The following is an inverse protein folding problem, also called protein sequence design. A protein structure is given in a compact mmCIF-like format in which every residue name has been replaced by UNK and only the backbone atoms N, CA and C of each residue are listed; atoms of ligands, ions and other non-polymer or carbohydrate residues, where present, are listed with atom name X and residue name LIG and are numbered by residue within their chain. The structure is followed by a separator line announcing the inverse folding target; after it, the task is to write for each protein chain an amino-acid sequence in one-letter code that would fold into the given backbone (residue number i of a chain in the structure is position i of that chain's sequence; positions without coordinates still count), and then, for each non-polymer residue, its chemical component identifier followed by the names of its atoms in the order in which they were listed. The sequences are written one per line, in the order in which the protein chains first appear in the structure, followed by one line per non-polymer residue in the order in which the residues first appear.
data_IF_509153389753
#
_entry.id   IF_509153389753
#
_cell.length_a   1.000
_cell.length_b   1.000
_cell.length_c   1.000
_cell.angle_alpha   90.00
_cell.angle_beta   90.00
_cell.angle_gamma   90.00
#
_symmetry.space_group_name_H-M   'P 1'
#
loop_
_entity.id
_entity.type
_entity.pdbx_description
1 polymer ?
#
# COMPACT_ATOMS: atom_id res chain seq x y z
N UNK A 1 4.21 44.60 37.59
CA UNK A 1 5.32 44.89 38.44
C UNK A 1 6.47 44.31 37.44
N UNK A 2 7.35 45.17 38.11
CA UNK A 2 8.80 45.92 37.08
C UNK A 2 8.73 45.98 35.33
N UNK A 3 8.86 46.51 34.80
CA UNK A 3 9.54 47.85 35.10
C UNK A 3 10.47 48.05 33.61
N UNK A 4 10.47 48.61 32.60
CA UNK A 4 11.25 49.37 31.40
C UNK A 4 11.79 50.50 32.87
N UNK A 5 12.64 51.08 33.03
CA UNK A 5 12.90 52.33 32.73
C UNK A 5 14.67 52.48 32.82
N UNK A 6 15.17 53.44 32.14
CA UNK A 6 16.38 54.77 31.49
C UNK A 6 17.68 53.98 32.18
N UNK A 7 18.76 55.33 31.74
CA UNK A 7 18.53 56.55 31.23
C UNK A 7 20.17 56.29 30.07
N UNK A 8 19.45 57.51 29.36
CA UNK A 8 20.18 58.16 28.52
C UNK A 8 20.98 59.39 29.12
N UNK A 9 22.41 60.44 28.85
CA UNK A 9 21.86 61.50 27.96
C UNK A 9 23.27 61.40 26.48
N UNK A 10 22.89 61.85 25.57
CA UNK A 10 22.43 63.19 25.17
C UNK A 10 23.51 64.41 24.80
N UNK A 11 23.40 64.83 23.71
CA UNK A 11 24.17 66.19 23.17
C UNK A 11 25.36 66.14 22.19
N UNK A 12 25.43 66.83 20.76
CA UNK A 12 24.56 67.69 20.11
C UNK A 12 25.01 68.10 18.51
N UNK A 13 24.32 68.23 17.96
CA UNK A 13 24.73 69.52 16.88
C UNK A 13 25.54 68.64 15.40
N UNK A 14 24.65 68.78 14.43
CA UNK A 14 25.20 68.90 13.24
C UNK A 14 24.96 70.75 12.79
N UNK A 15 25.96 71.31 11.66
CA UNK A 15 26.06 70.98 10.27
C UNK A 15 26.94 71.68 9.65
N UNK A 16 27.52 71.21 8.36
CA UNK A 16 27.37 71.82 7.26
C UNK A 16 28.83 72.69 6.85
N UNK A 17 29.93 72.83 5.92
CA UNK A 17 30.18 73.62 4.62
C UNK A 17 31.26 73.51 3.81
N UNK A 18 30.94 73.37 3.17
CA UNK A 18 31.31 73.37 1.88
C UNK A 18 32.88 74.32 1.13
N UNK A 19 33.68 74.02 0.65
CA UNK A 19 34.68 75.03 0.27
C UNK A 19 35.39 73.77 -0.95
N UNK A 20 35.68 74.73 -1.97
CA UNK A 20 36.27 75.05 -3.45
C UNK A 20 37.86 75.11 -2.74
N UNK A 21 38.97 74.82 -3.66
CA UNK A 21 39.64 75.64 -5.03
C UNK A 21 40.08 74.58 -6.23
N UNK A 22 39.94 75.39 -7.25
CA UNK A 22 40.50 74.87 -8.45
C UNK A 22 41.94 76.29 -8.50
N UNK A 23 42.43 76.39 -9.24
CA UNK A 23 43.07 77.08 -10.53
C UNK A 23 45.31 77.51 -9.73
N UNK A 24 46.06 77.41 -10.19
CA UNK A 24 46.27 76.81 -11.57
C UNK A 24 47.92 76.65 -11.67
N UNK A 25 48.20 76.20 -12.85
CA UNK A 25 49.46 76.58 -13.24
C UNK A 25 49.75 75.19 -14.67
N UNK A 26 49.90 75.97 -15.83
CA UNK A 26 50.53 74.82 -17.01
C UNK A 26 51.44 76.04 -17.38
N UNK A 27 52.77 76.33 -18.28
CA UNK A 27 53.56 74.38 -18.75
C UNK A 27 54.58 74.27 -18.60
N UNK A 28 54.87 73.45 -19.61
CA UNK A 28 56.48 73.16 -20.43
C UNK A 28 56.11 71.77 -20.87
N UNK A 29 56.39 72.29 -21.90
CA UNK A 29 56.86 71.42 -23.53
C UNK A 29 57.94 70.64 -23.29
N UNK A 30 58.31 69.56 -24.22
CA UNK A 30 59.26 68.60 -23.93
C UNK A 30 58.99 67.32 -25.50
N UNK A 31 59.63 67.38 -26.56
CA UNK A 31 59.21 66.86 -27.50
C UNK A 31 59.35 65.28 -27.82
N UNK A 32 59.15 64.40 -28.56
CA UNK A 32 58.82 62.72 -28.62
C UNK A 32 59.61 61.91 -29.16
N UNK A 33 59.72 60.42 -28.67
CA UNK A 33 60.11 59.10 -29.10
C UNK A 33 59.76 58.00 -28.12
N UNK A 34 59.41 56.79 -29.11
CA UNK A 34 59.35 56.22 -29.87
C UNK A 34 57.19 55.47 -29.65
N UNK A 35 56.67 55.63 -30.81
CA UNK A 35 55.95 54.64 -31.03
C UNK A 35 55.95 52.82 -30.67
N UNK A 36 55.67 52.53 -29.71
CA UNK A 36 55.69 50.62 -29.41
C UNK A 36 54.79 50.40 -30.46
N UNK A 37 54.49 49.73 -30.75
CA UNK A 37 53.80 49.01 -31.57
C UNK A 37 52.43 48.74 -30.55
N UNK A 38 51.33 48.68 -31.09
CA UNK A 38 49.93 48.14 -30.18
C UNK A 38 50.31 46.43 -30.06
N UNK A 39 50.87 45.96 -29.40
CA UNK A 39 50.86 44.64 -28.72
C UNK A 39 49.59 44.47 -28.20
N UNK A 40 48.49 43.63 -29.29
CA UNK A 40 47.48 43.38 -28.67
C UNK A 40 47.38 42.74 -27.74
N UNK A 41 47.32 42.91 -26.40
CA UNK A 41 47.00 42.61 -24.84
C UNK A 41 45.70 41.70 -24.94
N UNK A 42 45.95 40.06 -25.85
CA UNK A 42 44.74 38.88 -25.20
C UNK A 42 45.40 38.51 -24.08
N UNK A 43 45.71 39.47 -23.00
CA UNK A 43 46.32 38.66 -21.67
C UNK A 43 44.77 39.53 -20.90
N UNK A 44 44.18 39.80 -21.06
CA UNK A 44 42.71 40.19 -20.28
C UNK A 44 41.32 39.10 -20.50
N UNK A 45 41.45 38.35 -21.16
CA UNK A 45 41.20 36.76 -22.35
C UNK A 45 40.36 35.69 -21.25
N UNK A 46 42.10 35.63 -20.26
CA UNK A 46 42.38 34.45 -19.57
C UNK A 46 42.37 34.47 -17.82
N UNK A 47 40.73 35.00 -17.76
CA UNK A 47 39.79 34.04 -16.34
C UNK A 47 38.89 33.12 -17.68
N UNK A 48 39.50 32.24 -18.21
CA UNK A 48 38.68 30.64 -18.16
C UNK A 48 38.78 30.38 -16.60
N UNK A 49 37.19 30.91 -16.16
CA UNK A 49 36.52 29.94 -15.35
C UNK A 49 36.19 28.78 -16.19
N UNK A 50 37.04 27.84 -15.88
CA UNK A 50 36.83 26.66 -16.32
C UNK A 50 35.65 26.15 -14.77
N UNK A 51 34.89 26.75 -15.16
CA UNK A 51 33.30 26.10 -14.47
C UNK A 51 33.03 24.64 -15.53
N UNK A 52 33.69 23.78 -15.04
CA UNK A 52 33.13 22.43 -15.06
C UNK A 52 31.99 22.54 -14.67
N UNK A 53 31.13 22.27 -15.27
CA UNK A 53 29.38 21.88 -14.89
C UNK A 53 29.91 20.74 -13.67
N UNK A 54 30.04 21.53 -12.42
CA UNK A 54 29.91 20.14 -11.70
C UNK A 54 28.53 18.87 -12.02
N UNK A 55 28.84 17.68 -12.17
CA UNK A 55 27.84 16.66 -12.71
C UNK A 55 26.53 16.75 -10.95
N UNK A 56 25.73 17.19 -11.58
CA UNK A 56 24.40 16.48 -10.11
C UNK A 56 24.57 15.79 -9.79
N UNK A 57 24.68 15.70 -8.54
CA UNK A 57 25.40 14.16 -7.93
C UNK A 57 24.13 13.60 -8.20
N UNK A 58 24.12 12.08 -8.59
CA UNK A 58 22.88 10.82 -8.67
C UNK A 58 22.64 11.01 -7.63
N UNK A 59 21.44 11.46 -6.86
CA UNK A 59 20.61 11.23 -5.84
C UNK A 59 20.58 9.65 -5.28
N UNK A 60 21.30 9.30 -4.71
CA UNK A 60 21.17 7.88 -3.70
C UNK A 60 20.38 7.78 -2.86
N UNK A 61 19.38 6.70 -3.80
CA UNK A 61 18.38 6.30 -2.90
C UNK A 61 18.30 4.97 -2.44
N UNK A 62 18.48 4.98 -1.12
CA UNK A 62 18.82 3.46 -0.46
C UNK A 62 16.96 2.52 -0.57
N UNK A 63 17.07 1.91 -1.43
CA UNK A 63 15.92 1.04 -1.46
C UNK A 63 16.18 -0.46 -0.79
N UNK A 64 16.96 -0.42 0.23
CA UNK A 64 17.51 -1.14 1.45
C UNK A 64 16.49 -1.59 2.44
N UNK A 65 15.44 -1.99 2.56
CA UNK A 65 15.09 -2.88 3.39
C UNK A 65 13.60 -2.27 3.52
N UNK A 66 12.50 -1.93 3.00
CA UNK A 66 11.22 -1.50 3.15
C UNK A 66 10.37 -3.12 4.28
N UNK A 67 10.61 -3.62 5.05
CA UNK A 67 10.11 -4.48 5.77
C UNK A 67 8.20 -3.78 5.45
N UNK A 68 7.39 -4.44 5.85
CA UNK A 68 5.93 -4.23 5.35
C UNK A 68 5.92 -3.43 6.92
N UNK A 69 5.54 -2.40 6.39
CA UNK A 69 4.97 -1.41 8.02
C UNK A 69 4.06 -2.37 9.35
N UNK A 70 4.04 -2.11 9.97
CA UNK A 70 3.01 -2.86 11.04
C UNK A 70 2.24 -1.70 10.75
N UNK A 71 0.92 -2.10 10.32
CA UNK A 71 -0.16 -0.74 10.01
C UNK A 71 -0.18 0.10 11.39
N UNK A 72 0.21 1.04 11.87
CA UNK A 72 0.24 1.83 12.88
C UNK A 72 -1.03 2.44 13.59
N UNK A 73 -1.62 1.54 14.69
CA UNK A 73 -3.02 1.73 15.15
C UNK A 73 -3.44 0.95 16.45
N UNK A 74 -4.23 1.18 17.25
CA UNK A 74 -4.67 -0.04 18.24
C UNK A 74 -5.20 -0.84 17.58
N UNK A 75 -6.57 -0.14 16.62
CA UNK A 75 -7.13 -0.98 15.60
C UNK A 75 -6.43 -2.38 14.74
N UNK A 76 -4.84 -2.35 14.62
CA UNK A 76 -4.07 -2.94 13.69
C UNK A 76 -3.08 -4.65 14.17
N UNK A 77 -3.59 -4.61 15.37
CA UNK A 77 -2.96 -5.64 15.92
C UNK A 77 -3.64 -7.26 15.37
N UNK A 78 -2.90 -8.39 15.01
CA UNK A 78 -3.18 -9.41 14.36
C UNK A 78 -4.79 -9.76 15.29
N UNK A 79 -5.46 -10.49 14.76
CA UNK A 79 -6.55 -10.88 15.05
C UNK A 79 -6.11 -11.91 16.14
N UNK A 80 -6.65 -11.80 17.89
CA UNK A 80 -6.55 -13.10 18.32
C UNK A 80 -7.69 -13.67 18.47
N UNK A 81 -7.91 -15.14 18.81
CA UNK A 81 -9.28 -16.04 18.59
C UNK A 81 -9.61 -16.08 20.44
N UNK A 82 -10.66 -15.36 20.20
CA UNK A 82 -11.16 -15.19 22.33
C UNK A 82 -12.84 -15.67 21.81
N UNK A 83 -12.90 -16.95 22.09
CA UNK A 83 -14.24 -17.61 22.03
C UNK A 83 -15.73 -16.67 22.74
N UNK A 84 -16.50 -16.64 22.31
CA UNK A 84 -17.30 -15.57 22.67
C UNK A 84 -18.46 -15.90 23.93
N UNK A 85 -19.52 -15.34 24.78
CA UNK A 85 -19.63 -15.27 26.18
C UNK A 85 -21.19 -16.50 25.55
N UNK A 86 -21.60 -16.11 24.39
CA UNK A 86 -22.32 -17.18 24.07
C UNK A 86 -22.27 -18.77 24.15
N UNK A 87 -20.75 -18.90 23.36
CA UNK A 87 -19.88 -20.16 22.63
C UNK A 87 -19.61 -20.64 24.61
N UNK A 88 -19.14 -20.25 25.47
CA UNK A 88 -19.16 -20.27 26.54
C UNK A 88 -20.27 -20.31 27.60
N UNK A 89 -21.49 -20.17 27.33
CA UNK A 89 -22.46 -20.59 27.85
C UNK A 89 -23.16 -21.81 27.31
N UNK A 90 -23.36 -22.20 25.84
CA UNK A 90 -23.54 -23.10 25.47
C UNK A 90 -22.48 -24.44 25.90
N UNK A 91 -21.27 -24.27 26.13
CA UNK A 91 -20.51 -25.31 26.42
C UNK A 91 -20.95 -25.86 28.08
N UNK A 92 -20.97 -24.14 29.09
CA UNK A 92 -21.84 -24.96 30.02
C UNK A 92 -23.26 -25.26 30.13
N UNK A 93 -24.00 -25.11 29.34
CA UNK A 93 -25.46 -25.72 28.99
C UNK A 93 -24.97 -26.94 29.00
N UNK A 94 -24.43 -27.30 27.90
CA UNK A 94 -23.84 -29.05 27.72
C UNK A 94 -23.41 -29.62 28.86
N UNK A 95 -22.63 -29.24 29.34
CA UNK A 95 -21.73 -29.61 30.75
C UNK A 95 -23.07 -29.76 31.85
N UNK A 96 -24.07 -28.99 32.60
CA UNK A 96 -24.87 -28.95 33.33
C UNK A 96 -25.85 -29.97 32.45
N UNK A 97 -25.97 -29.95 31.59
CA UNK A 97 -27.23 -31.24 31.20
C UNK A 97 -26.32 -32.76 31.27
N UNK A 98 -24.90 -32.39 30.75
CA UNK A 98 -24.40 -34.17 30.92
C UNK A 98 -24.75 -34.61 32.39
N UNK A 99 -24.14 -33.76 33.17
CA UNK A 99 -24.23 -33.89 34.90
C UNK A 99 -25.77 -33.92 35.44
N UNK A 100 -26.82 -33.57 34.59
CA UNK A 100 -28.24 -34.22 35.01
C UNK A 100 -28.05 -35.37 34.27
N UNK A 101 -27.76 -36.43 34.32
CA UNK A 101 -28.00 -38.06 33.60
C UNK A 101 -28.91 -38.43 34.23
N UNK A 102 -30.30 -38.85 34.18
CA UNK A 102 -31.01 -40.09 34.74
C UNK A 102 -30.22 -40.93 35.54
N UNK A 103 -30.56 -40.92 36.48
CA UNK A 103 -30.05 -42.30 37.03
C UNK A 103 -30.36 -43.69 36.58
N UNK A 104 -29.90 -44.36 36.68
CA UNK A 104 -30.32 -46.15 36.06
C UNK A 104 -31.80 -46.25 36.87
N UNK A 105 -32.20 -47.28 36.24
CA UNK A 105 -33.76 -47.17 36.53
C UNK A 105 -33.41 -48.03 37.75
N UNK A 106 -34.46 -47.64 39.21
CA UNK A 106 -34.21 -48.96 40.21
C UNK A 106 -35.80 -48.93 40.56
N UNK A 107 -36.68 -49.98 39.99
CA UNK A 107 -38.00 -50.39 40.65
C UNK A 107 -38.29 -49.79 42.14
N UNK A 108 -39.07 -49.04 42.50
CA UNK A 108 -39.85 -49.23 43.66
C UNK A 108 -40.69 -50.87 43.99
N UNK A 109 -41.19 -50.89 43.01
CA UNK A 109 -42.07 -51.94 43.31
C UNK A 109 -41.08 -53.57 43.65
N UNK A 110 -40.03 -53.26 43.14
CA UNK A 110 -39.18 -54.95 43.20
C UNK A 110 -39.83 -55.63 44.62
N UNK A 111 -39.14 -55.30 45.85
CA UNK A 111 -39.62 -55.99 46.61
C UNK A 111 -41.02 -56.57 46.49
N UNK A 112 -41.95 -55.45 46.05
CA UNK A 112 -43.49 -56.24 46.69
C UNK A 112 -43.54 -57.09 45.41
N UNK A 113 -43.24 -57.14 44.39
CA UNK A 113 -42.83 -58.03 43.14
C UNK A 113 -42.39 -59.50 43.74
N UNK A 114 -41.54 -59.54 44.30
CA UNK A 114 -40.50 -60.64 44.80
C UNK A 114 -41.49 -61.30 45.96
N UNK A 115 -42.21 -60.33 46.54
CA UNK A 115 -42.74 -60.47 48.32
C UNK A 115 -43.89 -61.49 47.36
N UNK A 116 -44.97 -60.97 46.56
CA UNK A 116 -45.90 -61.67 45.87
C UNK A 116 -45.89 -63.16 45.12
N UNK A 117 -44.88 -63.14 44.38
CA UNK A 117 -44.71 -63.79 43.70
C UNK A 117 -43.38 -65.20 44.51
N UNK A 118 -42.75 -64.84 45.73
CA UNK A 118 -42.76 -65.91 46.58
C UNK A 118 -44.02 -66.10 47.01
N UNK A 119 -44.95 -65.21 47.60
CA UNK A 119 -46.33 -65.88 48.26
C UNK A 119 -47.33 -66.88 47.93
N UNK A 120 -47.06 -66.52 46.10
CA UNK A 120 -48.09 -67.09 45.06
C UNK A 120 -47.14 -68.71 44.96
N UNK A 121 -45.55 -69.03 44.93
CA UNK A 121 -44.58 -69.98 44.86
C UNK A 121 -45.18 -70.75 46.25
N UNK A 122 -45.11 -70.39 47.05
CA UNK A 122 -44.89 -71.48 48.52
C UNK A 122 -46.31 -71.11 48.91
N UNK A 123 -47.67 -70.96 48.16
CA UNK A 123 -49.07 -71.10 48.45
C UNK A 123 -49.08 -72.20 49.03
N UNK A 124 -50.11 -72.59 49.91
CA UNK A 124 -50.06 -74.16 50.38
C UNK A 124 -51.11 -74.72 49.53
N UNK A 125 -51.73 -76.20 49.29
CA UNK A 125 -52.47 -76.69 48.60
C UNK A 125 -53.82 -76.32 49.38
N UNK A 126 -54.82 -76.05 48.92
CA UNK A 126 -56.28 -76.62 49.76
C UNK A 126 -56.13 -77.76 50.57
N UNK A 127 -56.54 -77.40 51.84
CA UNK A 127 -56.99 -78.11 52.68
C UNK A 127 -58.37 -77.74 53.69
N UNK A 128 -59.44 -78.75 53.55
CA UNK A 128 -60.36 -78.25 54.63
C UNK A 128 -60.43 -79.04 55.59
N UNK A 129 -60.59 -78.32 56.66
CA UNK A 129 -60.74 -79.02 58.26
C UNK A 129 -62.17 -78.41 58.74
N UNK A 130 -63.10 -79.71 59.17
CA UNK A 130 -64.43 -78.67 59.62
C UNK A 130 -64.54 -78.73 60.84
N UNK A 131 -63.34 -79.16 61.39
CA UNK A 131 -63.43 -79.13 62.74
C UNK A 131 -63.02 -77.84 63.35
N UNK A 132 -61.95 -77.17 62.13
CA UNK A 132 -61.78 -76.04 62.46
C UNK A 132 -62.55 -74.83 61.59
N UNK A 133 -63.57 -75.02 60.96
CA UNK A 133 -64.60 -74.05 60.36
C UNK A 133 -65.23 -73.52 61.18
N UNK A 134 -65.23 -71.99 61.69
CA UNK A 134 -66.25 -71.96 62.22
C UNK A 134 -67.82 -71.41 61.85
N UNK A 135 -68.10 -72.12 60.75
CA UNK A 135 -69.25 -71.78 60.52
C UNK A 135 -70.28 -73.44 60.32
N UNK A 136 -69.06 -74.67 60.34
CA UNK A 136 -69.38 -75.87 60.53
C UNK A 136 -69.62 -76.19 61.82
N UNK A 137 -68.93 -75.50 63.15
CA UNK A 137 -68.91 -75.40 64.19
C UNK A 137 -70.49 -75.07 64.77
N UNK A 138 -71.08 -73.96 64.29
CA UNK A 138 -71.71 -73.13 64.83
C UNK A 138 -73.22 -74.45 63.82
N UNK A 139 -73.23 -74.90 62.90
CA UNK A 139 -73.81 -75.88 61.89
C UNK A 139 -74.19 -76.43 63.03
N UNK A 140 -73.18 -77.79 63.55
CA UNK A 140 -72.86 -78.71 64.05
C UNK A 140 -73.51 -78.46 65.81
N UNK A 141 -73.37 -77.69 65.68
CA UNK A 141 -74.15 -77.04 67.70
C UNK A 141 -75.24 -77.27 67.15
N UNK A 142 -75.95 -76.34 66.24
CA UNK A 142 -77.37 -75.90 66.14
C UNK A 142 -78.35 -77.55 65.47
N UNK A 143 -77.52 -78.45 64.82
CA UNK A 143 -78.18 -79.54 64.87
C UNK A 143 -78.17 -80.43 65.53
N UNK A 144 -77.03 -80.80 66.84
CA UNK A 144 -77.16 -81.10 67.32
C UNK A 144 -78.03 -81.08 68.68
N UNK A 145 -78.45 -79.41 68.89
CA UNK A 145 -79.62 -79.25 69.49
C UNK A 145 -81.21 -79.58 68.92
N UNK A 146 -81.07 -79.28 67.92
CA UNK A 146 -82.66 -79.47 66.88
C UNK A 146 -82.65 -81.06 66.87
N UNK A 147 -81.68 -81.75 66.69
CA UNK A 147 -81.72 -83.57 66.95
C UNK A 147 -81.90 -83.71 68.37
N UNK A 148 -81.43 -83.28 69.49
CA UNK A 148 -81.98 -83.25 70.50
C UNK A 148 -83.48 -83.45 70.89
N UNK A 149 -84.25 -81.88 70.36
CA UNK A 149 -84.99 -81.65 70.50
C UNK A 149 -85.93 -82.68 69.45
N UNK A 150 -85.83 -82.93 68.27
CA UNK A 150 -86.51 -83.69 67.72
C UNK A 150 -86.65 -85.23 68.19
N UNK A 151 -85.60 -85.17 68.58
CA UNK A 151 -85.58 -87.10 69.30
C UNK A 151 -86.64 -87.07 70.68
N UNK A 152 -86.57 -85.85 71.43
CA UNK A 152 -87.51 -85.91 72.94
C UNK A 152 -88.72 -86.21 72.46
N UNK A 153 -88.94 -84.82 70.97
CA UNK A 153 -90.61 -85.04 70.46
C UNK A 153 -91.08 -86.19 69.81
N UNK A 154 -89.88 -86.56 69.07
CA UNK A 154 -90.42 -88.20 68.59
C UNK A 154 -90.93 -89.45 69.76
N UNK A 155 -89.57 -88.82 70.79
CA UNK A 155 -90.35 -89.91 72.41
C UNK A 155 -91.26 -89.64 72.93
N UNK A 156 -91.80 -88.36 73.12
CA UNK A 156 -93.01 -88.30 73.44
C UNK A 156 -94.52 -88.30 72.76
N UNK A 157 -94.47 -88.41 71.14
CA UNK A 157 -94.97 -88.81 70.09
C UNK A 157 -95.31 -90.48 70.26
N UNK A 158 -94.35 -90.95 70.33
CA UNK A 158 -94.12 -92.13 70.74
C UNK A 158 -95.07 -92.96 71.77
N UNK A 159 -94.21 -92.25 73.15
CA UNK A 159 -94.78 -92.83 74.35
C UNK A 159 -96.17 -92.48 74.66
N UNK A 160 -96.95 -91.34 74.33
CA UNK A 160 -98.54 -90.55 74.17
C UNK A 160 -99.10 -91.78 72.67
N UNK A 161 -98.81 -92.66 72.09
CA UNK A 161 -99.23 -93.31 71.35
C UNK A 161 -99.44 -94.96 71.72
N UNK A 162 -98.48 -95.05 72.72
CA UNK A 162 -98.09 -96.29 73.68
C UNK A 162 -98.79 -96.18 75.25
N UNK A 163 -99.61 -95.05 75.39
CA UNK A 163 -100.26 -94.95 76.71
C UNK A 163 -100.20 -94.28 77.80
N UNK A 164 -98.28 -93.32 77.21
CA UNK A 164 -97.69 -92.98 78.55
C UNK A 164 -96.55 -93.35 79.23
N UNK A 165 -96.73 -95.05 78.82
CA UNK A 165 -95.37 -95.54 79.55
C UNK A 165 -94.37 -95.75 78.45
N UNK A 166 -92.87 -95.29 78.70
CA UNK A 166 -91.47 -94.80 77.90
C UNK A 166 -91.48 -96.27 78.00
N UNK A 167 -91.75 -96.98 76.64
CA UNK A 167 -91.41 -98.02 76.12
C UNK A 167 -90.04 -98.07 75.17
N UNK A 168 -89.24 -99.25 74.86
CA UNK A 168 -87.99 -99.48 73.92
C UNK A 168 -88.20 -98.79 72.64
N UNK A 169 -89.11 -98.90 72.50
CA UNK A 169 -89.86 -98.57 71.17
C UNK A 169 -89.82 -97.02 70.83
N UNK A 170 -90.09 -96.42 71.95
CA UNK A 170 -90.17 -94.87 71.82
C UNK A 170 -88.61 -94.28 72.14
N UNK A 171 -87.98 -94.98 72.45
CA UNK A 171 -86.53 -94.82 72.32
C UNK A 171 -85.70 -94.98 71.05
N UNK A 172 -86.26 -96.12 70.80
CA UNK A 172 -85.52 -96.60 69.00
C UNK A 172 -86.28 -95.59 68.62
N UNK A 173 -87.22 -95.07 68.40
CA UNK A 173 -87.91 -94.22 67.69
C UNK A 173 -87.21 -92.63 67.40
N UNK A 174 -87.16 -91.56 68.66
CA UNK A 174 -86.13 -91.33 68.74
C UNK A 174 -84.58 -91.10 68.65
N UNK A 175 -83.68 -92.49 68.92
CA UNK A 175 -82.74 -92.21 68.20
C UNK A 175 -82.50 -92.18 66.81
N UNK A 176 -83.08 -93.28 66.06
CA UNK A 176 -83.55 -93.20 64.33
C UNK A 176 -83.77 -91.64 64.06
N UNK A 177 -84.47 -90.88 65.12
CA UNK A 177 -84.52 -89.45 64.40
C UNK A 177 -83.46 -88.71 64.95
N UNK A 178 -82.72 -88.63 66.05
CA UNK A 178 -81.45 -88.11 66.27
C UNK A 178 -80.32 -88.75 64.91
N UNK A 179 -80.15 -89.78 64.73
CA UNK A 179 -79.44 -90.19 63.68
C UNK A 179 -79.52 -89.62 62.25
N UNK A 180 -80.49 -89.60 61.70
CA UNK A 180 -81.04 -88.96 60.70
C UNK A 180 -81.30 -87.24 60.29
N UNK A 181 -80.91 -86.33 61.65
CA UNK A 181 -80.78 -85.23 61.79
C UNK A 181 -79.31 -85.20 61.74
N UNK A 182 -78.55 -86.01 62.27
CA UNK A 182 -76.87 -86.02 61.96
C UNK A 182 -76.59 -86.36 60.69
N UNK A 183 -77.40 -87.17 60.22
CA UNK A 183 -76.92 -87.70 58.16
C UNK A 183 -76.81 -86.29 58.05
N UNK A 184 -78.28 -85.46 58.04
CA UNK A 184 -78.89 -84.09 57.08
C UNK A 184 -77.32 -83.41 57.20
N UNK A 185 -76.83 -83.15 58.60
CA UNK A 185 -75.56 -82.22 58.76
C UNK A 185 -74.38 -83.09 57.87
N UNK A 186 -74.31 -84.13 58.03
CA UNK A 186 -73.39 -84.14 57.15
C UNK A 186 -73.52 -84.19 55.44
N UNK A 187 -74.88 -84.32 55.33
CA UNK A 187 -74.88 -83.92 53.90
C UNK A 187 -74.42 -81.99 53.54
N UNK A 188 -74.33 -81.66 54.45
CA UNK A 188 -73.99 -80.14 54.35
C UNK A 188 -72.47 -80.01 54.52
N UNK A 189 -71.57 -81.11 54.72
CA UNK A 189 -69.89 -80.74 54.92
C UNK A 189 -69.58 -80.58 53.39
N UNK A 190 -69.99 -80.95 52.52
CA UNK A 190 -69.73 -81.08 50.95
C UNK A 190 -69.84 -79.58 50.15
N UNK A 191 -70.95 -78.81 50.67
CA UNK A 191 -71.03 -77.88 50.22
C UNK A 191 -70.12 -76.64 50.91
N UNK A 192 -69.98 -76.72 52.46
CA UNK A 192 -69.18 -76.01 53.21
C UNK A 192 -67.68 -75.71 52.39
N UNK A 193 -67.33 -77.00 52.21
CA UNK A 193 -65.85 -77.82 52.03
C UNK A 193 -65.97 -76.92 50.16
N UNK A 194 -66.96 -77.11 49.52
CA UNK A 194 -66.98 -76.16 47.89
C UNK A 194 -66.85 -74.30 47.95
N UNK A 195 -67.79 -73.97 49.16
CA UNK A 195 -67.70 -72.50 49.53
C UNK A 195 -66.01 -72.41 49.86
N UNK A 196 -65.69 -72.87 50.70
CA UNK A 196 -64.10 -72.58 51.35
C UNK A 196 -63.05 -72.89 49.70
N UNK A 197 -63.36 -73.77 49.28
CA UNK A 197 -62.40 -74.15 47.75
C UNK A 197 -62.72 -72.62 46.63
N UNK A 198 -63.78 -72.31 46.96
CA UNK A 198 -64.19 -70.91 45.75
C UNK A 198 -63.35 -70.16 46.46
N UNK A 199 -63.75 -69.58 48.05
CA UNK A 199 -62.87 -68.65 48.85
C UNK A 199 -61.57 -68.65 48.55
N UNK A 200 -61.27 -69.96 48.18
CA UNK A 200 -59.26 -70.15 48.33
C UNK A 200 -59.03 -69.92 47.32
N UNK A 201 -59.60 -70.19 45.68
CA UNK A 201 -59.78 -69.91 44.49
C UNK A 201 -59.26 -68.58 44.14
N UNK A 202 -60.51 -67.76 44.92
CA UNK A 202 -60.77 -65.97 44.53
C UNK A 202 -59.92 -65.59 45.38
N UNK A 203 -59.09 -65.71 46.35
CA UNK A 203 -57.70 -64.95 47.02
C UNK A 203 -56.59 -65.44 46.60
N UNK A 204 -56.58 -67.18 45.15
CA UNK A 204 -55.18 -66.68 44.70
C UNK A 204 -56.06 -65.94 43.54
N UNK A 205 -57.10 -65.60 42.56
CA UNK A 205 -57.22 -64.79 41.79
C UNK A 205 -56.72 -63.30 42.15
N UNK A 206 -57.09 -62.90 43.21
CA UNK A 206 -56.92 -61.81 43.48
C UNK A 206 -55.19 -61.33 44.12
N UNK A 207 -54.63 -62.34 44.28
CA UNK A 207 -53.35 -62.18 44.39
C UNK A 207 -52.72 -62.37 43.12
N UNK A 208 -52.86 -62.86 41.68
CA UNK A 208 -52.39 -62.60 40.76
C UNK A 208 -52.68 -61.61 40.25
N UNK A 209 -53.89 -61.17 40.35
CA UNK A 209 -54.70 -59.70 40.06
C UNK A 209 -53.72 -58.80 40.50
N UNK A 210 -53.41 -58.74 41.97
CA UNK A 210 -52.78 -57.84 42.32
C UNK A 210 -51.35 -57.49 41.86
N UNK A 211 -50.53 -58.64 41.52
CA UNK A 211 -49.47 -58.95 41.22
C UNK A 211 -49.15 -58.53 39.78
N UNK A 212 -50.05 -58.63 38.94
CA UNK A 212 -50.34 -58.05 37.45
C UNK A 212 -50.56 -56.18 37.48
N UNK A 213 -51.37 -55.80 38.62
CA UNK A 213 -51.35 -54.65 39.08
C UNK A 213 -50.08 -53.78 38.93
N UNK A 214 -49.36 -54.58 39.96
CA UNK A 214 -47.92 -53.89 40.53
C UNK A 214 -46.97 -54.10 39.27
N UNK A 215 -46.96 -55.04 38.27
CA UNK A 215 -46.48 -55.33 36.95
C UNK A 215 -46.16 -54.40 36.16
N UNK A 216 -47.85 -53.92 35.65
CA UNK A 216 -48.25 -53.14 35.29
C UNK A 216 -47.79 -51.50 35.89
N UNK A 217 -47.90 -51.64 37.06
CA UNK A 217 -47.15 -50.46 37.76
C UNK A 217 -45.80 -49.93 37.51
N UNK A 218 -45.06 -50.59 37.63
CA UNK A 218 -43.30 -51.18 37.71
C UNK A 218 -43.29 -50.82 35.32
N UNK A 219 -43.94 -51.46 34.84
CA UNK A 219 -43.36 -51.26 33.77
C UNK A 219 -44.08 -49.45 33.12
N UNK A 220 -44.90 -49.34 33.81
CA UNK A 220 -45.28 -47.47 33.34
C UNK A 220 -44.24 -46.86 34.09
N UNK A 221 -44.12 -47.01 35.09
CA UNK A 221 -42.82 -46.54 35.90
C UNK A 221 -41.31 -45.96 35.01
N UNK A 222 -41.02 -47.68 34.35
CA UNK A 222 -40.03 -47.76 33.68
C UNK A 222 -40.08 -47.11 32.54
N UNK A 223 -41.44 -47.23 31.54
CA UNK A 223 -41.70 -46.52 30.96
C UNK A 223 -41.30 -44.88 31.29
N UNK A 224 -41.62 -44.11 31.77
CA UNK A 224 -41.35 -42.92 32.25
C UNK A 224 -40.07 -42.25 32.40
N UNK A 225 -39.21 -43.45 33.12
CA UNK A 225 -37.58 -43.41 33.04
C UNK A 225 -37.36 -43.11 31.69
N UNK A 226 -37.51 -44.22 30.66
CA UNK A 226 -37.35 -44.40 29.55
C UNK A 226 -37.73 -43.01 28.73
N UNK A 227 -38.74 -42.32 29.01
CA UNK A 227 -39.18 -41.07 27.97
C UNK A 227 -38.05 -39.91 28.94
N UNK A 228 -37.98 -39.47 30.16
CA UNK A 228 -36.91 -38.77 30.65
C UNK A 228 -35.52 -39.05 30.32
N UNK A 229 -35.31 -40.28 30.11
CA UNK A 229 -33.99 -40.92 29.44
C UNK A 229 -33.95 -39.76 28.28
N UNK A 230 -34.64 -40.11 27.18
CA UNK A 230 -34.78 -40.06 26.00
C UNK A 230 -35.10 -38.12 25.80
N UNK A 231 -35.50 -37.95 26.51
CA UNK A 231 -35.54 -36.03 26.69
C UNK A 231 -34.27 -35.41 27.27
N UNK A 232 -33.44 -36.42 27.96
CA UNK A 232 -31.98 -36.08 28.21
C UNK A 232 -31.58 -36.07 27.39
N UNK A 233 -31.66 -37.45 26.60
CA UNK A 233 -30.56 -37.28 24.88
C UNK A 233 -31.08 -36.46 24.05
N UNK A 234 -31.88 -36.51 24.16
CA UNK A 234 -32.37 -35.51 22.65
C UNK A 234 -32.42 -34.23 22.96
N UNK A 235 -32.11 -33.28 24.12
CA UNK A 235 -31.90 -32.04 24.59
C UNK A 235 -30.27 -32.44 24.66
N UNK A 236 -29.31 -33.12 25.39
CA UNK A 236 -28.05 -33.34 24.73
C UNK A 236 -26.98 -33.35 23.56
N UNK A 237 -28.23 -33.35 22.68
CA UNK A 237 -28.05 -33.78 21.32
C UNK A 237 -28.44 -32.22 21.00
N UNK A 238 -29.57 -31.97 21.15
CA UNK A 238 -29.28 -30.36 20.69
C UNK A 238 -28.09 -29.12 21.26
N UNK A 239 -28.06 -29.07 22.66
CA UNK A 239 -27.02 -28.59 23.16
C UNK A 239 -25.46 -29.04 22.31
N UNK A 240 -25.18 -29.96 22.46
CA UNK A 240 -24.26 -30.11 21.60
C UNK A 240 -24.01 -29.68 20.39
N UNK A 241 -25.21 -29.90 19.32
CA UNK A 241 -25.32 -29.24 17.81
C UNK A 241 -25.15 -27.91 17.87
N UNK A 242 -25.73 -27.04 18.94
CA UNK A 242 -25.71 -25.58 19.06
C UNK A 242 -24.27 -25.57 19.50
N UNK A 243 -23.71 -26.30 20.20
CA UNK A 243 -22.37 -25.48 20.42
C UNK A 243 -21.26 -26.09 19.31
N UNK A 244 -21.76 -27.08 18.59
CA UNK A 244 -20.64 -27.35 17.73
C UNK A 244 -20.82 -26.44 16.59
N UNK A 245 -22.05 -25.90 16.09
CA UNK A 245 -22.60 -24.90 15.19
C UNK A 245 -21.95 -23.69 15.45
N UNK A 246 -21.84 -23.26 16.69
CA UNK A 246 -21.21 -22.20 17.19
C UNK A 246 -20.04 -21.61 16.96
N UNK A 247 -19.10 -22.88 17.84
CA UNK A 247 -17.99 -22.80 17.61
C UNK A 247 -17.22 -23.26 16.56
N UNK A 248 -18.01 -23.23 15.22
CA UNK A 248 -17.75 -23.71 13.85
C UNK A 248 -18.09 -22.04 13.29
N UNK A 249 -18.86 -21.89 13.56
CA UNK A 249 -19.60 -20.06 12.58
C UNK A 249 -18.34 -18.88 13.62
N UNK A 250 -18.05 -19.43 14.87
CA UNK A 250 -17.31 -18.08 15.05
C UNK A 250 -15.69 -18.08 14.91
N UNK A 251 -15.46 -19.88 15.25
CA UNK A 251 -13.77 -20.04 14.32
C UNK A 251 -13.54 -19.38 12.86
N UNK A 252 -14.82 -19.51 11.81
CA UNK A 252 -14.77 -19.45 10.71
C UNK A 252 -14.74 -17.94 10.62
N UNK A 253 -15.42 -17.02 10.82
CA UNK A 253 -15.08 -15.38 11.13
C UNK A 253 -13.94 -15.09 12.04
N UNK A 254 -13.19 -15.71 12.74
CA UNK A 254 -12.00 -15.74 13.27
C UNK A 254 -11.13 -15.40 12.06
N UNK A 255 -11.25 -17.03 11.10
CA UNK A 255 -10.15 -16.79 9.91
C UNK A 255 -10.34 -16.05 9.03
N UNK A 256 -11.91 -14.99 9.19
CA UNK A 256 -11.83 -14.49 7.65
C UNK A 256 -11.74 -13.04 8.35
N UNK A 257 -11.30 -12.43 9.50
CA UNK A 257 -11.37 -11.52 10.30
C UNK A 257 -9.34 -11.62 10.23
N UNK A 258 -8.79 -12.58 10.55
CA UNK A 258 -7.45 -13.04 10.29
C UNK A 258 -6.84 -12.69 8.72
N UNK A 259 -7.92 -13.32 7.63
CA UNK A 259 -7.21 -12.92 6.36
C UNK A 259 -7.63 -11.78 5.80
N UNK A 260 -8.90 -10.94 6.31
CA UNK A 260 -9.10 -9.42 6.07
C UNK A 260 -7.64 -8.73 6.67
N UNK A 261 -7.51 -8.78 7.81
CA UNK A 261 -6.23 -8.14 8.65
C UNK A 261 -4.90 -8.40 7.64
N UNK A 262 -4.26 -9.43 7.24
CA UNK A 262 -3.21 -9.92 6.30
C UNK A 262 -4.05 -9.02 4.91
N UNK A 263 -4.54 -9.15 4.19
CA UNK A 263 -5.26 -8.28 3.50
C UNK A 263 -4.76 -6.95 3.08
N UNK A 264 -5.26 -6.38 4.50
CA UNK A 264 -5.24 -5.02 4.67
C UNK A 264 -4.03 -4.64 4.66
N UNK A 265 -3.29 -5.22 5.16
CA UNK A 265 -1.27 -5.32 6.11
C UNK A 265 -0.98 -5.51 4.18
N UNK A 266 -1.23 -6.17 3.31
CA UNK A 266 -0.53 -6.19 2.49
C UNK A 266 -0.98 -5.28 1.05
N UNK A 267 -1.96 -4.82 1.29
CA UNK A 267 -2.43 -3.57 0.56
C UNK A 267 -1.89 -2.17 0.75
N UNK A 268 -1.67 -2.54 2.16
CA UNK A 268 -1.21 -0.77 2.78
C UNK A 268 0.22 -1.36 2.13
N UNK A 269 1.21 -1.98 2.11
CA UNK A 269 2.71 -2.41 1.37
C UNK A 269 2.45 -2.16 0.55
N UNK A 270 2.03 -2.60 -0.46
CA UNK A 270 1.72 -1.91 -1.91
C UNK A 270 1.63 -0.83 -2.30
N UNK A 271 0.73 -0.47 -1.22
CA UNK A 271 0.36 1.51 -2.14
C UNK A 271 1.84 2.01 -1.86
N UNK A 272 2.63 1.49 -0.65
CA UNK A 272 3.68 2.34 -0.13
C UNK A 272 4.83 1.98 -1.37
N UNK A 273 5.03 0.61 -1.71
CA UNK A 273 5.50 0.62 -3.03
C UNK A 273 5.29 1.41 -4.01
N UNK A 274 4.21 1.54 -4.25
CA UNK A 274 3.35 2.34 -5.66
C UNK A 274 3.62 3.70 -5.72
N UNK A 275 3.94 4.55 -4.37
CA UNK A 275 4.23 5.79 -3.58
C UNK A 275 5.62 6.12 -4.08
N UNK A 276 6.52 5.31 -3.07
CA UNK A 276 8.09 4.66 -3.70
C UNK A 276 8.31 4.55 -5.33
N UNK A 277 7.62 4.22 -5.72
CA UNK A 277 8.39 4.18 -7.48
C UNK A 277 7.58 5.14 -8.10
N UNK A 278 6.66 5.73 -7.67
CA UNK A 278 6.13 7.55 -8.47
C UNK A 278 7.15 8.24 -8.18
N UNK A 279 7.55 8.34 -6.39
CA UNK A 279 8.30 9.41 -6.40
C UNK A 279 10.04 9.21 -6.93
N UNK A 280 10.34 7.62 -7.08
CA UNK A 280 11.73 7.80 -7.85
C UNK A 280 11.37 8.05 -8.98
N UNK A 281 10.49 8.01 -10.05
CA UNK A 281 10.10 7.95 -11.73
C UNK A 281 9.91 9.74 -11.52
N UNK A 282 9.54 10.22 -10.65
CA UNK A 282 9.54 12.06 -10.68
C UNK A 282 10.96 12.54 -10.80
N UNK A 283 11.63 11.66 -9.66
CA UNK A 283 13.04 12.30 -9.51
C UNK A 283 14.06 12.19 -10.84
N UNK A 284 13.41 10.84 -10.92
CA UNK A 284 14.42 10.75 -12.94
C UNK A 284 13.71 11.55 -13.63
N UNK A 285 12.44 11.50 -14.03
CA UNK A 285 12.30 12.88 -14.67
C UNK A 285 12.95 14.66 -14.54
N UNK A 286 13.11 14.31 -13.21
CA UNK A 286 13.14 15.80 -13.14
C UNK A 286 14.85 16.04 -13.37
N UNK A 287 15.67 15.11 -13.32
CA UNK A 287 17.11 15.23 -13.18
C UNK A 287 17.23 14.89 -14.84
N UNK A 288 16.13 14.12 -15.42
CA UNK A 288 16.35 14.68 -17.30
C UNK A 288 16.25 15.68 -17.53
N UNK A 289 15.18 16.49 -17.05
CA UNK A 289 15.53 17.96 -17.46
C UNK A 289 16.40 18.96 -16.86
N UNK A 290 16.75 18.50 -15.69
CA UNK A 290 18.26 19.38 -15.41
C UNK A 290 18.82 18.96 -16.57
N UNK A 291 19.68 17.80 -16.64
CA UNK A 291 20.23 17.36 -17.99
C UNK A 291 20.08 18.20 -19.16
N UNK A 292 18.90 18.23 -19.96
CA UNK A 292 18.39 18.58 -21.14
C UNK A 292 18.64 20.08 -21.09
N UNK A 293 18.39 20.89 -19.61
CA UNK A 293 18.87 22.21 -19.48
C UNK A 293 19.72 22.45 -19.39
N UNK A 294 20.77 21.44 -18.73
CA UNK A 294 22.03 21.95 -19.07
C UNK A 294 22.74 22.05 -20.06
N UNK A 295 22.55 21.01 -21.25
CA UNK A 295 22.71 20.78 -22.14
C UNK A 295 22.48 22.27 -23.61
N UNK A 296 21.30 22.86 -23.16
CA UNK A 296 20.85 23.56 -24.05
C UNK A 296 21.50 25.01 -23.52
N UNK A 297 22.22 25.24 -21.75
CA UNK A 297 22.46 26.03 -21.80
C UNK A 297 23.92 26.36 -22.22
N UNK A 298 24.53 25.05 -22.26
CA UNK A 298 26.17 24.69 -23.11
C UNK A 298 25.93 25.55 -24.36
N UNK A 299 25.10 24.83 -25.13
CA UNK A 299 24.77 25.02 -26.85
C UNK A 299 24.58 26.20 -26.42
N UNK A 300 24.24 27.31 -25.97
CA UNK A 300 23.88 28.71 -26.11
C UNK A 300 25.32 29.28 -25.95
N UNK A 301 25.83 29.05 -24.85
CA UNK A 301 27.48 29.45 -24.43
C UNK A 301 28.49 29.22 -25.65
N UNK A 302 28.15 28.05 -26.43
CA UNK A 302 29.09 27.64 -27.30
C UNK A 302 28.26 28.74 -28.57
N UNK A 303 27.17 28.89 -28.90
CA UNK A 303 27.19 29.96 -30.16
C UNK A 303 27.22 31.30 -29.57
N UNK A 304 27.03 31.75 -28.49
CA UNK A 304 27.73 33.01 -28.07
C UNK A 304 28.81 33.20 -28.42
N UNK A 305 29.93 32.32 -27.62
CA UNK A 305 31.19 32.36 -27.94
C UNK A 305 31.53 32.49 -29.20
N UNK A 306 30.94 31.46 -30.04
CA UNK A 306 31.05 31.62 -31.95
C UNK A 306 30.93 33.19 -32.51
N UNK A 307 29.80 33.57 -32.61
CA UNK A 307 29.48 34.73 -32.29
C UNK A 307 30.26 35.36 -32.00
N UNK A 308 30.56 36.22 -31.10
CA UNK A 308 31.94 37.19 -30.27
C UNK A 308 32.96 37.18 -30.80
N UNK A 309 33.54 35.84 -31.84
CA UNK A 309 34.83 35.58 -32.45
C UNK A 309 34.39 36.26 -33.92
N UNK A 310 33.52 35.60 -34.31
CA UNK A 310 32.99 36.26 -35.28
C UNK A 310 32.68 37.57 -35.38
N UNK A 311 32.31 38.51 -34.98
CA UNK A 311 32.18 39.85 -34.25
C UNK A 311 33.87 40.45 -34.05
N UNK A 312 34.69 39.90 -33.15
CA UNK A 312 36.09 40.24 -33.22
C UNK A 312 36.87 40.32 -34.46
N UNK A 313 36.46 39.36 -35.40
CA UNK A 313 37.17 39.01 -36.33
C UNK A 313 36.73 40.26 -37.90
N UNK A 314 35.43 40.24 -37.61
CA UNK A 314 34.90 41.91 -38.29
C UNK A 314 35.46 43.06 -37.93
N UNK A 315 35.66 43.17 -36.41
CA UNK A 315 36.16 44.48 -36.58
C UNK A 315 37.49 44.34 -36.26
N UNK A 316 38.32 43.56 -36.14
CA UNK A 316 39.58 43.38 -36.90
C UNK A 316 39.90 43.89 -38.50
N UNK A 317 38.95 43.04 -38.87
CA UNK A 317 39.01 43.51 -40.51
C UNK A 317 38.86 44.77 -40.91
N UNK A 318 37.74 45.78 -40.11
CA UNK A 318 37.41 46.75 -40.54
C UNK A 318 38.67 47.98 -39.98
N UNK A 319 39.26 47.39 -38.89
CA UNK A 319 40.20 47.95 -38.51
C UNK A 319 41.44 47.93 -39.09
N UNK A 320 42.32 46.90 -39.52
CA UNK A 320 42.93 46.54 -40.50
C UNK A 320 42.71 47.46 -41.94
N UNK A 321 41.28 47.77 -42.63
CA UNK A 321 40.92 48.38 -44.29
C UNK A 321 40.75 50.37 -43.25
N UNK A 322 40.45 50.01 -41.89
CA UNK A 322 40.71 51.79 -41.87
C UNK A 322 42.20 52.03 -41.83
N UNK A 323 42.83 51.48 -40.77
CA UNK A 323 44.63 52.02 -41.23
C UNK A 323 44.83 51.75 -42.54
N UNK A 324 45.09 51.07 -43.62
CA UNK A 324 45.39 50.30 -45.03
C UNK A 324 44.72 52.31 -45.55
N UNK A 325 43.58 52.56 -45.12
CA UNK A 325 43.15 54.01 -45.77
C UNK A 325 43.93 54.64 -45.34
N UNK A 326 44.08 55.13 -43.88
CA UNK A 326 45.00 56.24 -43.27
C UNK A 326 46.06 56.21 -44.11
N UNK A 327 47.11 55.17 -43.84
CA UNK A 327 48.12 54.85 -45.09
C UNK A 327 48.24 55.67 -46.65
N UNK A 328 47.12 54.87 -47.17
CA UNK A 328 46.47 55.99 -48.49
C UNK A 328 46.31 57.18 -48.75
N UNK A 329 45.34 57.70 -47.10
CA UNK A 329 45.56 59.37 -47.26
C UNK A 329 46.35 59.83 -46.74
N UNK A 330 47.53 59.32 -45.67
CA UNK A 330 48.92 59.66 -45.60
C UNK A 330 49.60 60.04 -46.77
N UNK A 331 49.91 59.05 -48.07
CA UNK A 331 50.49 58.74 -48.67
C UNK A 331 50.34 60.16 -50.37
N UNK A 332 48.76 59.98 -50.30
CA UNK A 332 48.44 60.86 -50.73
C UNK A 332 48.84 62.53 -50.31
N UNK A 333 48.56 62.75 -49.32
CA UNK A 333 49.03 64.27 -48.34
C UNK A 333 50.39 64.55 -48.77
N UNK A 334 51.12 63.43 -48.57
CA UNK A 334 52.84 63.48 -48.73
C UNK A 334 52.91 63.84 -50.05
N UNK A 335 52.23 63.04 -51.15
CA UNK A 335 52.82 63.64 -52.82
C UNK A 335 52.22 65.02 -52.79
N UNK A 336 50.83 65.29 -51.99
CA UNK A 336 50.86 66.74 -52.53
C UNK A 336 51.39 67.95 -51.35
N UNK A 337 51.91 67.54 -50.22
CA UNK A 337 53.07 68.36 -49.83
C UNK A 337 54.39 68.39 -50.21
N UNK A 338 54.21 67.63 -51.37
CA UNK A 338 56.06 67.25 -52.03
C UNK A 338 55.83 68.10 -53.50
N UNK A 339 54.12 67.97 -54.03
CA UNK A 339 54.14 69.11 -54.79
C UNK A 339 53.88 70.54 -55.28
N UNK A 340 53.51 70.83 -53.65
CA UNK A 340 53.53 72.11 -53.09
C UNK A 340 54.53 73.04 -53.01
N UNK A 341 55.81 71.89 -52.34
CA UNK A 341 57.20 72.05 -51.86
C UNK A 341 57.94 72.13 -53.28
N UNK A 342 57.55 71.57 -54.17
CA UNK A 342 58.35 71.93 -55.66
C UNK A 342 57.61 72.57 -56.40
N UNK A 343 56.61 73.58 -56.40
CA UNK A 343 55.86 74.71 -57.14
C UNK A 343 56.93 76.20 -56.34
N UNK A 344 56.56 76.21 -54.55
CA UNK A 344 57.36 76.88 -54.08
C UNK A 344 58.75 77.30 -54.15
N UNK A 345 59.84 75.91 -54.79
CA UNK A 345 60.83 76.44 -54.63
C UNK A 345 60.86 76.76 -56.33
N UNK A 346 59.83 76.65 -57.06
CA UNK A 346 60.04 77.03 -58.68
C UNK A 346 59.69 78.83 -58.51
N UNK A 347 58.91 79.24 -57.88
CA UNK A 347 58.45 80.38 -57.31
C UNK A 347 59.74 81.05 -56.75
N UNK A 348 60.60 80.83 -55.78
CA UNK A 348 61.66 81.38 -55.18
C UNK A 348 62.50 81.13 -56.24
N UNK A 349 62.98 80.17 -57.12
CA UNK A 349 63.60 80.55 -58.13
C UNK A 349 63.39 81.24 -59.02
N UNK A 350 62.16 81.45 -59.40
CA UNK A 350 61.51 82.65 -60.59
C UNK A 350 61.77 83.92 -59.58
N UNK A 351 61.38 83.88 -58.74
CA UNK A 351 61.69 85.28 -57.83
C UNK A 351 63.05 85.80 -57.67
N UNK A 352 63.86 84.87 -57.32
CA UNK A 352 65.67 84.46 -57.42
C UNK A 352 65.93 85.53 -58.60
N UNK A 353 65.60 84.41 -59.64
CA UNK A 353 65.85 85.02 -61.19
C UNK A 353 65.38 86.49 -61.54
N UNK A 354 64.15 86.70 -61.25
CA UNK A 354 63.91 87.90 -61.23
C UNK A 354 64.85 89.23 -60.39
N UNK A 355 65.19 88.91 -59.01
CA UNK A 355 66.08 89.46 -57.97
C UNK A 355 67.14 90.29 -58.57
N UNK A 356 67.90 89.02 -59.32
CA UNK A 356 69.30 88.86 -60.03
C UNK A 356 68.77 90.13 -61.57
N UNK A 357 67.68 89.87 -61.97
CA UNK A 357 67.81 90.87 -62.74
C UNK A 357 67.96 92.61 -62.63
N UNK A 358 67.15 92.65 -61.84
CA UNK A 358 66.78 94.25 -60.95
C UNK A 358 67.81 94.78 -60.32
N UNK A 359 69.26 93.71 -59.60
CA UNK A 359 70.12 94.00 -59.00
C UNK A 359 70.94 94.36 -60.41
N UNK A 360 70.97 94.26 -61.56
CA UNK A 360 72.11 94.36 -62.83
C UNK A 360 71.64 95.58 -62.83
N UNK A 361 69.77 96.36 -62.60
CA UNK A 361 69.56 97.46 -63.32
C UNK A 361 69.97 98.63 -62.57
N UNK A 362 70.03 98.56 -61.42
CA UNK A 362 70.93 98.87 -60.11
C UNK A 362 71.69 99.90 -60.48
N UNK A 363 72.63 99.25 -61.04
CA UNK A 363 74.01 99.76 -61.41
C UNK A 363 74.29 100.68 -62.51
N UNK A 364 73.24 100.63 -63.54
CA UNK A 364 73.32 101.43 -64.49
C UNK A 364 72.70 103.28 -64.57
N UNK A 365 72.37 103.29 -62.94
CA UNK A 365 71.16 104.38 -62.54
C UNK A 365 72.46 105.90 -62.10
N UNK A 366 73.58 105.91 -61.74
CA UNK A 366 74.54 106.72 -61.53
C UNK A 366 75.51 107.01 -62.61
N UNK A 367 75.17 108.63 -63.48
CA UNK A 367 75.83 110.16 -64.52
C UNK A 367 75.75 109.40 -65.51
N UNK A 368 74.96 110.43 -66.25
CA UNK A 368 73.66 111.16 -67.10
C UNK A 368 75.23 111.75 -68.34
N UNK A 369 75.22 112.00 -69.54
CA UNK A 369 75.86 111.45 -70.15
C UNK A 369 76.81 112.51 -70.56
N UNK A 370 78.42 111.88 -71.71
CA UNK A 370 78.63 113.00 -72.53
C UNK A 370 79.75 111.73 -73.42
N UNK A 371 79.26 111.65 -74.61
CA UNK A 371 80.52 111.97 -75.46
C UNK A 371 81.12 110.83 -76.42
N UNK A 372 80.50 110.33 -77.62
CA UNK A 372 81.53 109.97 -78.89
C UNK A 372 82.02 108.94 -79.15
N UNK A 373 81.29 108.72 -80.25
CA UNK A 373 82.22 108.06 -81.27
C UNK A 373 82.20 106.49 -81.81
N UNK A 374 81.38 106.16 -82.94
CA UNK A 374 81.88 105.82 -84.45
C UNK A 374 82.09 104.09 -84.50
N UNK A 375 81.63 103.25 -84.66
CA UNK A 375 81.95 102.58 -86.18
C UNK A 375 81.60 100.83 -86.10
N UNK A 376 80.85 100.45 -87.17
CA UNK A 376 81.24 99.51 -87.65
C UNK A 376 81.04 98.06 -87.23
N UNK A 377 80.21 96.87 -87.78
CA UNK A 377 79.06 96.96 -88.56
C UNK A 377 79.36 95.34 -88.87
N UNK A 378 78.47 94.47 -89.63
CA UNK A 378 78.13 93.66 -90.10
C UNK A 378 78.62 92.37 -88.95
N UNK A 379 78.23 90.83 -89.68
CA UNK A 379 77.19 90.28 -90.02
C UNK A 379 77.41 88.65 -89.82
N UNK A 380 76.49 87.91 -90.40
CA UNK A 380 76.77 86.19 -89.94
C UNK A 380 77.44 85.20 -89.50
N UNK A 381 76.68 84.01 -88.76
CA UNK A 381 76.12 82.94 -89.31
C UNK A 381 76.63 81.75 -89.28
N UNK A 382 75.49 80.95 -88.41
CA UNK A 382 75.94 79.56 -88.72
C UNK A 382 77.03 78.72 -88.63
N UNK A 383 77.35 77.55 -87.30
CA UNK A 383 77.37 76.01 -88.00
C UNK A 383 78.66 75.52 -87.05
N UNK A 384 77.82 74.52 -86.10
CA UNK A 384 78.28 73.30 -85.94
C UNK A 384 79.77 73.09 -85.58
N UNK A 385 79.55 71.91 -84.61
CA UNK A 385 81.40 71.54 -84.61
C UNK A 385 81.65 71.58 -82.95
N UNK A 386 81.11 70.14 -81.52
CA UNK A 386 81.87 68.94 -81.75
C UNK A 386 83.03 69.09 -80.78
N UNK A 387 82.90 68.57 -79.58
CA UNK A 387 84.37 68.27 -78.71
C UNK A 387 85.50 68.66 -79.13
N UNK A 388 85.92 69.51 -77.82
CA UNK A 388 86.82 68.84 -76.79
C UNK A 388 86.79 69.16 -75.73
N UNK A 389 87.07 68.36 -74.25
CA UNK A 389 87.65 69.05 -73.04
C UNK A 389 87.01 69.79 -72.16
N UNK A 390 86.98 68.89 -71.20
CA UNK A 390 87.81 68.67 -70.07
C UNK A 390 87.32 69.64 -68.65
N UNK A 391 86.54 68.71 -67.66
CA UNK A 391 86.02 69.50 -66.37
C UNK A 391 84.61 69.88 -65.85
N UNK A 392 83.55 70.09 -65.17
CA UNK A 392 83.48 68.15 -64.50
C UNK A 392 82.12 68.17 -64.19
N UNK A 393 81.54 67.24 -64.45
CA UNK A 393 80.98 66.17 -63.81
C UNK A 393 81.41 66.08 -62.45
N UNK A 394 80.93 66.08 -61.78
CA UNK A 394 80.38 64.86 -61.17
C UNK A 394 79.19 64.97 -59.67
N UNK A 395 77.73 64.53 -59.87
CA UNK A 395 77.30 62.80 -59.62
C UNK A 395 75.82 62.60 -59.50
N UNK A 396 75.45 62.09 -60.64
CA UNK A 396 74.65 61.25 -60.78
C UNK A 396 73.58 61.04 -59.62
N UNK A 397 72.48 60.40 -60.01
CA UNK A 397 71.89 59.10 -60.38
C UNK A 397 71.80 57.64 -59.85
N UNK A 398 70.20 57.74 -59.76
CA UNK A 398 69.78 56.34 -59.57
C UNK A 398 68.50 55.99 -59.16
N UNK A 399 66.98 55.94 -59.63
CA UNK A 399 66.78 54.47 -61.04
C UNK A 399 66.38 53.11 -60.75
N UNK A 400 64.92 52.94 -60.57
CA UNK A 400 64.61 51.57 -60.55
C UNK A 400 64.24 50.48 -60.29
N UNK A 401 63.39 50.16 -59.44
CA UNK A 401 62.80 48.79 -59.91
C UNK A 401 61.66 48.39 -58.67
N UNK A 402 60.56 47.99 -59.02
CA UNK A 402 59.84 46.91 -59.79
C UNK A 402 59.02 45.88 -58.82
N UNK A 403 57.84 45.15 -59.30
CA UNK A 403 57.06 44.27 -59.07
C UNK A 403 57.10 42.99 -58.56
N UNK A 404 56.50 42.27 -58.24
CA UNK A 404 55.94 40.64 -58.17
C UNK A 404 55.71 40.21 -56.74
N UNK A 405 54.45 39.53 -56.28
CA UNK A 405 53.07 39.18 -57.38
C UNK A 405 52.76 37.92 -56.11
N UNK A 406 51.78 37.33 -56.58
CA UNK A 406 50.31 36.17 -56.75
C UNK A 406 50.62 35.62 -55.34
N UNK A 407 49.47 35.33 -54.88
CA UNK A 407 48.50 34.43 -54.15
C UNK A 407 48.73 33.06 -54.22
N UNK A 408 48.27 31.84 -53.40
CA UNK A 408 48.13 30.75 -53.37
C UNK A 408 47.08 30.29 -52.38
N UNK A 409 46.30 29.69 -53.15
CA UNK A 409 45.09 29.42 -52.90
C UNK A 409 44.99 27.86 -52.22
N UNK A 410 44.43 27.02 -51.68
CA UNK A 410 44.33 25.65 -51.21
C UNK A 410 42.81 25.95 -50.41
N UNK A 411 41.67 25.03 -50.82
CA UNK A 411 40.52 24.54 -51.00
C UNK A 411 40.21 22.89 -50.23
N UNK A 412 38.89 22.80 -50.06
CA UNK A 412 38.17 22.53 -48.65
C UNK A 412 38.08 21.20 -48.11
N UNK A 413 37.55 20.67 -47.04
CA UNK A 413 37.15 19.53 -46.31
C UNK A 413 35.73 19.50 -45.86
N UNK A 414 35.15 18.75 -46.74
CA UNK A 414 33.50 18.70 -46.60
C UNK A 414 33.61 17.23 -46.62
N UNK A 415 32.64 16.05 -45.79
CA UNK A 415 32.55 15.37 -44.81
C UNK A 415 31.90 14.05 -45.51
N UNK A 416 32.04 13.09 -44.89
CA UNK A 416 31.21 11.72 -45.31
C UNK A 416 30.01 11.56 -44.52
N UNK A 417 28.38 12.09 -44.29
CA UNK A 417 27.55 10.88 -44.33
C UNK A 417 27.33 9.58 -44.38
N UNK A 418 26.68 9.13 -43.40
CA UNK A 418 25.79 8.19 -43.32
C UNK A 418 26.20 6.32 -44.56
N UNK A 419 26.06 5.31 -44.11
CA UNK A 419 25.35 4.40 -44.69
C UNK A 419 25.15 3.24 -43.73
N UNK A 420 23.26 3.01 -44.22
CA UNK A 420 22.63 2.20 -43.56
C UNK A 420 22.77 0.55 -44.67
N UNK A 421 22.46 -0.68 -43.98
CA UNK A 421 22.02 -1.81 -44.90
C UNK A 421 21.98 -2.79 -43.68
N UNK A 422 21.10 -3.21 -43.63
CA UNK A 422 20.11 -4.30 -43.83
C UNK A 422 20.30 -5.55 -44.89
N UNK A 423 19.90 -6.49 -43.54
CA UNK A 423 19.96 -8.10 -44.11
C UNK A 423 20.09 -8.83 -42.71
N UNK A 424 19.02 -9.54 -42.47
CA UNK A 424 18.02 -10.35 -42.61
C UNK A 424 18.73 -11.72 -42.23
N UNK A 425 17.78 -12.48 -41.15
CA UNK A 425 17.30 -13.69 -41.53
C UNK A 425 16.62 -14.08 -40.27
N UNK A 426 14.98 -15.23 -40.64
CA UNK A 426 14.38 -15.38 -40.18
C UNK A 426 14.33 -17.10 -39.57
N UNK A 427 13.72 -17.08 -38.55
CA UNK A 427 13.25 -18.50 -37.85
C UNK A 427 13.28 -18.94 -35.98
N UNK A 428 12.60 -19.04 -35.58
CA UNK A 428 11.11 -19.97 -35.74
C UNK A 428 10.51 -19.70 -34.25
N UNK A 429 8.96 -19.76 -34.12
CA UNK A 429 8.08 -20.96 -33.82
C UNK A 429 8.21 -20.86 -31.90
N UNK A 430 7.23 -20.19 -31.24
CA UNK A 430 6.27 -21.04 -31.18
C UNK A 430 4.77 -20.46 -30.61
N UNK A 431 3.84 -21.02 -30.23
CA UNK A 431 2.50 -20.49 -30.40
C UNK A 431 2.02 -20.86 -28.86
N UNK A 432 1.37 -20.41 -28.23
CA UNK A 432 0.02 -20.68 -27.49
C UNK A 432 -0.98 -19.72 -26.80
N UNK A 433 -1.61 -19.35 -27.97
CA UNK A 433 -3.65 -18.89 -27.51
C UNK A 433 -3.65 -18.20 -26.80
N UNK A 434 -4.41 -17.20 -27.91
CA UNK A 434 -5.14 -16.21 -27.29
C UNK A 434 -6.73 -16.78 -27.90
N UNK A 435 -7.67 -17.63 -26.73
CA UNK A 435 -8.71 -17.47 -27.09
C UNK A 435 -9.71 -16.83 -26.22
N UNK A 436 -10.70 -15.58 -26.99
CA UNK A 436 -11.64 -14.69 -26.82
C UNK A 436 -12.69 -15.21 -26.03
N UNK A 437 -13.28 -14.45 -24.86
CA UNK A 437 -14.67 -14.48 -24.29
C UNK A 437 -15.51 -13.43 -24.54
N UNK A 438 -16.50 -14.47 -25.09
CA UNK A 438 -18.09 -14.52 -25.47
C UNK A 438 -19.08 -14.34 -24.26
N UNK A 439 -19.89 -12.91 -24.18
CA UNK A 439 -20.91 -13.02 -23.00
C UNK A 439 -22.01 -14.14 -23.51
N UNK A 440 -22.92 -13.96 -22.51
CA UNK A 440 -24.01 -13.69 -22.62
C UNK A 440 -25.23 -13.55 -21.63
N UNK A 441 -26.49 -12.96 -22.45
CA UNK A 441 -27.59 -12.18 -21.65
C UNK A 441 -28.32 -12.81 -20.93
N UNK A 442 -28.89 -11.99 -20.49
CA UNK A 442 -30.40 -12.24 -19.23
C UNK A 442 -31.20 -12.71 -20.12
N UNK A 443 -31.73 -14.02 -19.35
CA UNK A 443 -33.11 -14.34 -19.06
C UNK A 443 -34.46 -14.21 -17.65
N UNK A 444 -35.10 -13.37 -17.82
CA UNK A 444 -36.00 -13.50 -16.78
C UNK A 444 -36.86 -15.01 -16.72
N UNK A 445 -37.16 -15.23 -15.32
CA UNK A 445 -38.06 -15.53 -15.11
C UNK A 445 -38.42 -15.71 -13.40
#
# INVERSE_FOLDING_TARGET
MNSNLKKKPESSTVPGLSAVPKAAAVPKAAAPQPAQKPVIDMGSMSQSSTLTPQPAQKPVIDMGGMTPPSPTGKQNERPAYQPSEALNAAAEALASNQQNKPQPYQSSFTDQIDGMINSLLNQQPFQYDPAADPLYQQYAQLYQRNGELAMRDAMAQSAALTGGYGNTYAQQVGQQTYQRHLEDMNSALPQLQQAAYQMYRDNLGNQRDNLNMLLGADDAAYGRYRDSLGDWERERDYLYGMHSDMSREEYDRYLQEQQNWEDDRLFAYQQQQDQAAQDWQQQQFEYQQLQDQAAQDWQQQQFAYQQAQDQAAQDWQQQQFAYQQAQDQAAQDWQQQQFEYQQQQDQLNWDWLREQFEYQKEQDGKKGGSGGGSGRGGSSGSGSGVDRDRIASLVNAAALAQATGAAVAASPYSPPRQNGAASGNAAGSDRRKRLLPTLPRALKK
#
